data_IF_120177140585
#
_entry.id   IF_120177140585
#
_cell.length_a   1.000
_cell.length_b   1.000
_cell.length_c   1.000
_cell.angle_alpha   90.00
_cell.angle_beta   90.00
_cell.angle_gamma   90.00
#
_symmetry.space_group_name_H-M   'P 1'
#
loop_
_entity.id
_entity.type
_entity.pdbx_description
1 polymer ?
#
# COMPACT_ATOMS: atom_id res chain seq x y z
N UNK A 1 -80.59 -28.93 24.94
CA UNK A 1 -82.45 -29.13 25.23
C UNK A 1 -82.59 -28.14 24.51
N UNK A 2 -83.48 -28.69 23.56
CA UNK A 2 -84.36 -29.75 23.05
C UNK A 2 -84.35 -29.17 21.73
N UNK A 3 -84.85 -30.36 20.60
CA UNK A 3 -85.82 -30.58 19.71
C UNK A 3 -86.07 -29.65 19.07
N UNK A 4 -86.39 -30.24 17.86
CA UNK A 4 -86.99 -31.15 16.83
C UNK A 4 -87.33 -30.58 15.41
N UNK A 5 -87.56 -31.40 14.58
CA UNK A 5 -87.77 -32.39 13.87
C UNK A 5 -88.50 -32.27 12.82
N UNK A 6 -88.21 -33.15 11.66
CA UNK A 6 -89.52 -33.51 10.33
C UNK A 6 -89.46 -32.93 9.72
N UNK A 7 -89.98 -33.51 8.16
CA UNK A 7 -90.25 -34.40 7.84
C UNK A 7 -90.24 -34.86 6.11
N UNK A 8 -89.89 -35.98 5.76
CA UNK A 8 -90.38 -36.37 3.98
C UNK A 8 -91.76 -36.03 3.96
N UNK A 9 -92.04 -36.24 2.78
CA UNK A 9 -92.25 -37.23 2.03
C UNK A 9 -92.16 -37.35 0.85
N UNK A 10 -92.01 -38.40 0.40
CA UNK A 10 -91.98 -39.43 -0.87
C UNK A 10 -92.80 -39.65 -2.08
N UNK A 11 -92.35 -40.05 -3.42
CA UNK A 11 -92.98 -40.54 -4.52
C UNK A 11 -93.18 -39.70 -6.13
N UNK A 12 -92.60 -39.92 -6.95
CA UNK A 12 -92.90 -41.39 -7.93
C UNK A 12 -92.54 -41.75 -8.89
N UNK A 13 -91.89 -42.77 -9.38
CA UNK A 13 -91.46 -43.25 -10.46
C UNK A 13 -92.44 -42.75 -11.85
N UNK A 14 -91.91 -42.90 -13.18
CA UNK A 14 -92.26 -43.42 -14.26
C UNK A 14 -91.53 -43.28 -15.16
N UNK A 15 -91.91 -44.19 -16.46
CA UNK A 15 -90.22 -44.58 -17.13
C UNK A 15 -90.02 -44.18 -18.43
N UNK A 16 -88.80 -44.00 -18.10
CA UNK A 16 -88.42 -43.82 -19.95
C UNK A 16 -87.79 -44.66 -20.99
N UNK A 17 -88.42 -44.41 -22.28
CA UNK A 17 -88.03 -45.06 -23.45
C UNK A 17 -86.67 -45.29 -24.19
N UNK A 18 -86.21 -45.42 -24.78
CA UNK A 18 -84.25 -46.16 -25.23
C UNK A 18 -84.17 -44.87 -26.15
N UNK A 19 -83.10 -44.33 -26.08
CA UNK A 19 -82.74 -43.39 -26.65
C UNK A 19 -81.39 -44.26 -27.65
N UNK A 20 -81.46 -43.77 -28.73
CA UNK A 20 -80.50 -44.95 -29.85
C UNK A 20 -79.22 -44.26 -29.94
N UNK A 21 -78.25 -45.57 -29.83
CA UNK A 21 -76.66 -45.42 -29.73
C UNK A 21 -76.09 -44.37 -31.00
N UNK A 22 -75.72 -43.64 -30.45
CA UNK A 22 -74.84 -42.73 -31.37
C UNK A 22 -73.25 -43.38 -31.44
N UNK A 23 -73.08 -43.67 -32.92
CA UNK A 23 -71.80 -44.48 -33.45
C UNK A 23 -70.28 -43.27 -32.90
N UNK A 24 -69.74 -44.27 -32.32
CA UNK A 24 -68.53 -42.87 -31.96
C UNK A 24 -67.74 -43.25 -33.16
N UNK A 25 -67.36 -41.67 -33.65
CA UNK A 25 -66.57 -41.84 -35.24
C UNK A 25 -64.97 -42.12 -34.64
N UNK A 26 -63.73 -42.55 -35.74
CA UNK A 26 -62.44 -42.40 -34.77
C UNK A 26 -61.68 -41.56 -34.29
N UNK A 27 -61.42 -41.38 -33.42
CA UNK A 27 -60.96 -39.91 -32.54
C UNK A 27 -59.35 -39.72 -33.64
N UNK A 28 -59.71 -37.99 -34.30
CA UNK A 28 -58.29 -37.68 -35.00
C UNK A 28 -57.16 -37.71 -34.22
N UNK A 29 -56.41 -38.34 -34.72
CA UNK A 29 -55.03 -38.32 -34.14
C UNK A 29 -53.95 -37.08 -33.96
N UNK A 30 -54.47 -35.82 -34.38
CA UNK A 30 -54.26 -34.52 -34.58
C UNK A 30 -53.66 -33.37 -33.11
N UNK A 31 -53.84 -33.69 -32.00
CA UNK A 31 -53.55 -33.38 -31.11
C UNK A 31 -52.95 -33.77 -29.98
N UNK A 32 -51.72 -34.19 -30.48
CA UNK A 32 -51.02 -34.79 -29.65
C UNK A 32 -49.72 -33.55 -29.28
N UNK A 33 -49.78 -33.07 -28.05
CA UNK A 33 -48.77 -31.75 -27.62
C UNK A 33 -47.28 -31.96 -28.11
N UNK A 34 -47.03 -31.38 -29.21
CA UNK A 34 -45.33 -31.52 -29.34
C UNK A 34 -44.50 -31.19 -28.22
N UNK A 35 -43.50 -32.79 -27.63
CA UNK A 35 -42.66 -32.14 -26.28
C UNK A 35 -41.52 -31.48 -26.39
N UNK A 36 -41.52 -31.40 -27.77
CA UNK A 36 -39.90 -30.06 -28.21
C UNK A 36 -40.30 -28.80 -28.10
N UNK A 37 -41.26 -28.22 -28.01
CA UNK A 37 -41.77 -26.71 -28.01
C UNK A 37 -40.77 -26.42 -26.13
N UNK A 38 -39.53 -26.45 -26.36
CA UNK A 38 -38.98 -25.86 -25.14
C UNK A 38 -39.38 -24.74 -24.87
N UNK A 39 -40.03 -24.64 -23.81
CA UNK A 39 -40.37 -23.13 -22.94
C UNK A 39 -39.28 -21.46 -23.75
N UNK A 40 -39.38 -21.01 -24.45
CA UNK A 40 -38.42 -19.93 -23.97
C UNK A 40 -38.21 -19.43 -22.98
N UNK A 41 -37.30 -18.82 -22.26
CA UNK A 41 -37.08 -18.23 -21.27
C UNK A 41 -37.71 -17.26 -20.94
N UNK A 42 -38.36 -16.43 -20.24
CA UNK A 42 -39.37 -14.80 -20.21
C UNK A 42 -38.16 -13.96 -20.50
N UNK A 43 -38.39 -13.26 -21.20
CA UNK A 43 -37.56 -12.07 -21.30
C UNK A 43 -37.30 -11.77 -19.78
N UNK A 44 -37.93 -11.45 -18.87
CA UNK A 44 -37.00 -11.10 -17.45
C UNK A 44 -36.09 -12.26 -17.40
N UNK A 45 -36.43 -13.49 -17.48
CA UNK A 45 -35.14 -14.43 -16.66
C UNK A 45 -34.11 -14.13 -17.38
N UNK A 46 -34.06 -13.83 -19.24
CA UNK A 46 -32.69 -13.47 -19.89
C UNK A 46 -32.22 -12.21 -19.41
N UNK A 47 -32.91 -11.13 -19.07
CA UNK A 47 -32.23 -10.05 -18.71
C UNK A 47 -31.98 -10.08 -16.81
N UNK A 48 -32.60 -10.69 -16.16
CA UNK A 48 -31.99 -11.28 -14.71
C UNK A 48 -30.62 -11.72 -15.09
N UNK A 49 -30.32 -12.40 -16.05
CA UNK A 49 -29.19 -13.29 -16.45
C UNK A 49 -28.22 -12.30 -16.83
N UNK A 50 -28.54 -11.53 -17.47
CA UNK A 50 -27.57 -10.69 -17.87
C UNK A 50 -27.15 -9.73 -16.94
N UNK A 51 -28.12 -8.71 -16.30
CA UNK A 51 -27.71 -8.53 -15.36
C UNK A 51 -26.70 -8.96 -14.60
N UNK A 52 -26.57 -10.05 -13.79
CA UNK A 52 -26.06 -11.37 -12.74
C UNK A 52 -24.57 -11.59 -13.31
N UNK A 53 -24.42 -11.58 -14.62
CA UNK A 53 -23.34 -11.64 -15.48
C UNK A 53 -22.36 -10.37 -15.64
N UNK A 54 -23.43 -9.14 -15.75
CA UNK A 54 -22.50 -7.53 -15.93
C UNK A 54 -21.73 -7.32 -14.62
N UNK A 55 -22.88 -7.73 -13.42
CA UNK A 55 -21.66 -7.57 -12.16
C UNK A 55 -21.08 -8.66 -11.69
N UNK A 56 -20.75 -10.18 -12.37
CA UNK A 56 -19.93 -10.52 -12.29
C UNK A 56 -18.67 -10.21 -12.77
N UNK A 57 -18.34 -9.55 -14.20
CA UNK A 57 -17.12 -9.32 -14.74
C UNK A 57 -17.38 -7.32 -14.50
N UNK A 58 -17.95 -6.99 -13.46
CA UNK A 58 -17.53 -5.57 -13.30
C UNK A 58 -16.76 -5.84 -12.33
N UNK A 59 -17.16 -6.67 -11.34
CA UNK A 59 -16.00 -7.16 -10.23
C UNK A 59 -14.81 -7.80 -10.44
N UNK A 60 -14.53 -8.46 -11.68
CA UNK A 60 -13.61 -9.11 -12.49
C UNK A 60 -12.81 -8.41 -12.66
N UNK A 61 -13.27 -6.82 -13.71
CA UNK A 61 -12.99 -5.73 -14.06
C UNK A 61 -11.56 -4.99 -12.61
N UNK A 62 -12.95 -4.14 -11.83
CA UNK A 62 -12.16 -3.50 -10.67
C UNK A 62 -11.53 -4.48 -9.60
N UNK A 63 -11.41 -5.67 -9.79
CA UNK A 63 -10.04 -6.74 -9.01
C UNK A 63 -9.24 -6.59 -9.80
N UNK A 64 -9.01 -6.70 -11.86
CA UNK A 64 -7.69 -6.41 -11.92
C UNK A 64 -7.29 -5.48 -12.27
N UNK A 65 -7.77 -4.07 -11.81
CA UNK A 65 -7.80 -2.95 -12.14
C UNK A 65 -6.67 -2.44 -10.66
N UNK A 66 -7.17 -3.20 -9.37
CA UNK A 66 -6.62 -2.75 -8.46
C UNK A 66 -4.97 -4.11 -7.94
N UNK A 67 -5.02 -4.88 -8.98
CA UNK A 67 -3.84 -5.16 -8.89
C UNK A 67 -3.24 -4.98 -10.03
N UNK A 68 -3.31 -4.87 -10.87
CA UNK A 68 -2.74 -3.81 -12.02
C UNK A 68 -2.98 -2.83 -12.21
N UNK A 69 -3.00 -1.75 -11.54
CA UNK A 69 -3.63 -0.10 -11.47
C UNK A 69 -2.82 0.35 -12.46
N UNK A 70 -1.69 0.18 -13.66
CA UNK A 70 -1.16 0.92 -14.50
C UNK A 70 -1.38 -0.24 -15.69
N UNK A 71 -2.08 -0.59 -16.03
CA UNK A 71 -2.78 -1.48 -17.04
C UNK A 71 -3.18 -0.62 -18.01
N UNK A 72 -3.86 0.00 -17.77
CA UNK A 72 -4.32 1.23 -19.02
C UNK A 72 -3.32 2.76 -19.15
N UNK A 73 -1.86 2.25 -18.62
CA UNK A 73 -1.02 3.15 -18.43
C UNK A 73 -0.22 3.27 -20.36
N UNK A 74 -0.32 1.72 -21.12
CA UNK A 74 0.59 1.90 -22.22
C UNK A 74 -0.63 2.90 -23.15
N UNK A 75 -1.86 3.05 -22.74
CA UNK A 75 -2.62 4.08 -23.94
C UNK A 75 -1.94 5.72 -23.30
N UNK A 76 -1.92 6.20 -21.95
CA UNK A 76 -1.18 7.70 -22.07
C UNK A 76 -0.77 7.79 -20.53
N UNK A 77 -0.44 8.36 -20.22
CA UNK A 77 0.01 8.20 -18.46
C UNK A 77 -0.39 8.45 -17.27
N UNK A 78 -1.74 9.31 -18.46
CA UNK A 78 -2.73 10.60 -17.56
C UNK A 78 -3.62 9.12 -16.82
N UNK A 79 -3.85 8.14 -17.76
CA UNK A 79 -4.36 6.39 -17.40
C UNK A 79 -3.88 5.27 -16.74
N UNK A 80 -2.54 5.64 -16.02
CA UNK A 80 -2.21 5.34 -15.15
C UNK A 80 -3.06 5.46 -13.32
N UNK A 81 -3.96 3.94 -13.07
CA UNK A 81 -4.74 4.40 -11.73
C UNK A 81 -4.15 4.10 -10.64
N UNK A 82 -2.94 4.23 -10.72
CA UNK A 82 -1.87 3.83 -9.28
C UNK A 82 -1.70 5.43 -8.77
N UNK A 83 -1.87 6.45 -10.00
CA UNK A 83 -1.31 7.98 -9.82
C UNK A 83 -3.02 8.82 -9.76
N UNK A 84 -3.77 8.23 -10.12
CA UNK A 84 -5.51 8.40 -9.98
C UNK A 84 -6.21 8.57 -8.27
N UNK A 85 -6.74 9.41 -8.22
CA UNK A 85 -7.98 9.71 -6.99
C UNK A 85 -8.84 8.81 -7.54
N UNK A 86 -9.20 7.73 -6.81
CA UNK A 86 -9.18 7.32 -5.30
C UNK A 86 -8.64 5.75 -5.26
N UNK A 87 -7.89 5.55 -6.52
CA UNK A 87 -7.32 4.34 -7.02
C UNK A 87 -6.20 4.31 -6.42
N UNK A 88 -5.48 5.69 -6.33
CA UNK A 88 -3.65 5.48 -5.27
C UNK A 88 -3.84 5.36 -3.93
N UNK A 89 -5.23 5.90 -3.49
CA UNK A 89 -5.15 5.26 -1.73
C UNK A 89 -5.49 4.11 -1.78
N UNK A 90 -6.25 3.54 -2.49
CA UNK A 90 -6.88 1.90 -2.65
C UNK A 90 -5.93 1.14 -2.60
N UNK A 91 -4.78 1.82 -3.88
CA UNK A 91 -3.48 0.64 -3.81
C UNK A 91 -2.23 0.49 -2.86
N UNK A 92 -2.33 1.74 -2.42
CA UNK A 92 -2.06 2.18 -1.12
C UNK A 92 -2.02 1.13 0.16
N UNK A 93 -3.26 1.13 0.62
CA UNK A 93 -4.28 0.07 1.35
C UNK A 93 -3.80 -0.99 0.78
N UNK A 94 -3.12 -2.03 0.32
CA UNK A 94 -3.20 -3.10 0.12
C UNK A 94 -3.32 -4.46 0.74
N UNK A 95 -3.18 -4.12 2.14
CA UNK A 95 -3.34 -4.78 3.07
C UNK A 95 -4.83 -4.84 3.25
N UNK A 96 -5.49 -4.22 3.55
CA UNK A 96 -7.10 -3.64 3.37
C UNK A 96 -7.87 -4.79 2.18
N UNK A 97 -7.29 -4.36 0.98
CA UNK A 97 -7.77 -5.37 -0.03
C UNK A 97 -7.58 -6.63 0.00
N UNK A 98 -6.47 -7.15 0.22
CA UNK A 98 -6.54 -8.63 0.80
C UNK A 98 -7.71 -8.93 1.81
N UNK A 99 -8.22 -8.37 2.95
CA UNK A 99 -8.90 -8.54 3.94
C UNK A 99 -10.17 -8.12 3.40
N UNK A 100 -10.30 -7.48 2.42
CA UNK A 100 -11.77 -6.66 1.80
C UNK A 100 -12.08 -8.05 0.85
N UNK A 101 -11.30 -8.02 -0.30
CA UNK A 101 -11.73 -9.13 -1.39
C UNK A 101 -11.89 -10.77 -0.65
N UNK A 102 -10.84 -10.47 0.43
CA UNK A 102 -10.79 -12.36 1.38
C UNK A 102 -12.14 -12.58 1.95
N UNK A 103 -13.29 -11.00 2.57
CA UNK A 103 -14.06 -11.55 3.17
C UNK A 103 -15.16 -11.62 2.56
N UNK A 104 -15.60 -10.73 1.31
CA UNK A 104 -16.62 -10.88 0.36
C UNK A 104 -16.20 -12.52 -0.24
N UNK A 105 -15.10 -12.79 -1.14
CA UNK A 105 -15.10 -14.20 -1.26
C UNK A 105 -15.48 -15.20 -0.08
N UNK A 106 -15.49 -14.94 0.89
CA UNK A 106 -16.41 -15.76 2.17
C UNK A 106 -17.81 -15.74 2.09
N UNK A 107 -18.13 -14.71 2.26
CA UNK A 107 -19.56 -14.04 2.21
C UNK A 107 -20.18 -14.84 0.64
N UNK A 108 -19.65 -14.41 -0.30
CA UNK A 108 -19.93 -14.70 -1.92
C UNK A 108 -20.05 -16.54 -2.04
N UNK A 109 -18.84 -17.33 -1.30
CA UNK A 109 -18.74 -18.45 -1.88
C UNK A 109 -19.52 -18.94 -0.34
N UNK A 110 -20.13 -18.87 0.52
CA UNK A 110 -21.06 -19.16 1.57
C UNK A 110 -22.27 -19.43 0.38
N UNK A 111 -22.48 -17.99 0.28
CA UNK A 111 -24.28 -17.96 -0.91
C UNK A 111 -24.09 -18.63 -2.03
N UNK A 112 -22.40 -18.83 -2.88
CA UNK A 112 -22.93 -20.22 -3.22
C UNK A 112 -23.03 -21.33 -3.52
N UNK A 113 -22.28 -22.25 -2.01
CA UNK A 113 -22.69 -22.95 -1.56
C UNK A 113 -24.37 -23.67 -1.16
N UNK A 114 -25.08 -22.55 -0.33
CA UNK A 114 -26.15 -22.47 -0.28
C UNK A 114 -26.99 -22.86 -1.35
N UNK A 115 -26.97 -22.28 -2.29
CA UNK A 115 -27.46 -21.94 -3.45
C UNK A 115 -27.76 -23.45 -4.14
N UNK A 116 -26.07 -23.95 -4.31
CA UNK A 116 -25.74 -25.69 -4.65
C UNK A 116 -26.37 -26.03 -4.11
N UNK A 117 -26.52 -26.59 -2.79
CA UNK A 117 -27.36 -27.40 -2.17
C UNK A 117 -28.33 -27.41 -1.63
N UNK A 118 -29.69 -26.57 -1.97
CA UNK A 118 -30.79 -25.86 -2.37
C UNK A 118 -31.22 -26.09 -3.96
N UNK A 119 -30.35 -26.65 -4.76
CA UNK A 119 -30.11 -26.70 -6.30
C UNK A 119 -30.67 -25.48 -7.08
N UNK A 120 -30.69 -24.88 -6.21
CA UNK A 120 -31.15 -23.27 -7.21
C UNK A 120 -29.95 -22.73 -8.14
N UNK A 121 -29.03 -23.45 -8.26
CA UNK A 121 -27.89 -22.99 -9.17
C UNK A 121 -27.02 -21.78 -8.33
N UNK A 122 -25.45 -21.90 -8.88
CA UNK A 122 -25.01 -21.14 -7.90
C UNK A 122 -23.69 -20.43 -9.20
N UNK A 123 -23.56 -20.66 -10.47
CA UNK A 123 -22.59 -20.40 -11.31
C UNK A 123 -21.88 -18.75 -10.99
N UNK A 124 -22.73 -18.08 -11.33
CA UNK A 124 -22.65 -16.69 -10.84
C UNK A 124 -22.08 -16.46 -9.58
N UNK A 125 -22.12 -17.01 -8.36
CA UNK A 125 -22.24 -16.54 -7.20
C UNK A 125 -20.89 -17.81 -7.11
N UNK A 126 -20.34 -19.12 -7.76
CA UNK A 126 -19.22 -19.34 -7.37
C UNK A 126 -18.32 -18.95 -8.45
N UNK A 127 -18.71 -18.03 -9.73
CA UNK A 127 -17.54 -17.26 -10.35
C UNK A 127 -16.92 -15.93 -9.49
N UNK A 128 -18.24 -15.06 -9.35
CA UNK A 128 -18.03 -14.17 -8.25
C UNK A 128 -16.81 -14.19 -7.22
N UNK A 129 -17.06 -15.06 -6.13
CA UNK A 129 -16.49 -15.73 -5.32
C UNK A 129 -15.05 -16.40 -5.43
N UNK A 130 -14.84 -16.73 -6.80
CA UNK A 130 -13.35 -17.24 -7.10
C UNK A 130 -12.68 -15.91 -7.86
N UNK A 131 -13.05 -15.43 -8.37
CA UNK A 131 -12.93 -13.89 -8.60
C UNK A 131 -12.24 -13.24 -7.53
N UNK A 132 -13.32 -12.37 -6.44
CA UNK A 132 -13.16 -12.09 -5.50
C UNK A 132 -11.88 -13.08 -4.76
N UNK A 133 -11.30 -14.78 -4.38
CA UNK A 133 -10.42 -14.64 -4.10
C UNK A 133 -8.82 -14.93 -4.55
N UNK A 134 -9.08 -14.86 -6.03
CA UNK A 134 -7.80 -14.73 -7.20
C UNK A 134 -7.58 -13.56 -6.34
N UNK A 135 -8.58 -12.50 -6.69
CA UNK A 135 -8.06 -11.03 -6.09
C UNK A 135 -7.28 -10.60 -4.94
N UNK A 136 -7.80 -11.67 -3.56
CA UNK A 136 -7.35 -11.69 -2.54
C UNK A 136 -5.83 -12.15 -2.41
N UNK A 137 -5.90 -13.44 -3.16
CA UNK A 137 -4.44 -14.36 -3.35
C UNK A 137 -3.19 -13.12 -4.08
N UNK A 138 -3.99 -12.40 -5.34
CA UNK A 138 -3.10 -12.05 -6.04
C UNK A 138 -2.13 -10.34 -4.85
N UNK A 139 -3.37 -9.97 -4.01
CA UNK A 139 -2.77 -8.70 -3.37
C UNK A 139 -1.76 -9.49 -2.35
N UNK A 140 -2.27 -10.48 -2.06
CA UNK A 140 -1.22 -11.03 -0.38
C UNK A 140 -0.10 -11.75 -1.48
N UNK A 141 -0.12 -12.48 -2.22
CA UNK A 141 1.21 -12.23 -3.42
C UNK A 141 2.09 -11.03 -3.14
N UNK A 142 1.05 -10.04 -3.64
CA UNK A 142 2.48 -9.04 -3.93
C UNK A 142 3.02 -8.77 -2.53
N UNK A 143 2.17 -8.40 -1.69
CA UNK A 143 2.79 -8.01 -0.14
C UNK A 143 4.03 -9.54 0.31
N UNK A 144 3.71 -10.58 0.19
CA UNK A 144 4.60 -11.47 0.47
C UNK A 144 5.86 -11.53 -0.31
N UNK A 145 5.74 -11.10 -1.90
CA UNK A 145 7.10 -10.74 -2.76
C UNK A 145 7.95 -9.79 -1.89
N UNK A 146 7.45 -9.06 -1.52
CA UNK A 146 8.07 -7.96 -1.28
C UNK A 146 8.60 -7.79 0.59
N UNK A 147 8.60 -8.63 1.03
CA UNK A 147 8.70 -8.93 2.39
C UNK A 147 7.66 -8.78 3.39
N UNK A 148 7.52 -9.24 4.48
CA UNK A 148 6.74 -9.10 5.64
C UNK A 148 7.30 -8.92 6.90
N UNK A 149 8.67 -8.83 6.78
CA UNK A 149 9.62 -9.08 8.06
C UNK A 149 9.54 -10.66 8.47
N UNK A 150 10.29 -11.07 9.20
CA UNK A 150 10.56 -12.24 10.10
C UNK A 150 11.12 -11.22 11.33
N UNK A 151 11.29 -12.44 12.68
CA UNK A 151 11.80 -12.06 13.68
C UNK A 151 13.64 -11.57 13.33
N UNK A 152 14.18 -11.85 12.28
CA UNK A 152 15.41 -11.88 12.68
C UNK A 152 15.17 -10.36 11.60
N UNK A 153 14.73 -9.76 11.37
CA UNK A 153 14.78 -8.61 11.09
C UNK A 153 14.70 -7.30 11.97
N UNK A 154 14.27 -7.82 13.33
CA UNK A 154 14.83 -7.22 14.48
C UNK A 154 16.55 -6.36 14.13
N UNK A 155 15.94 -5.40 14.74
CA UNK A 155 17.79 -4.46 14.31
C UNK A 155 18.83 -5.77 14.92
N UNK A 156 19.61 -5.99 14.58
CA UNK A 156 20.94 -7.12 14.85
C UNK A 156 21.17 -5.95 16.41
N UNK A 157 21.41 -6.52 17.16
CA UNK A 157 21.35 -6.84 18.85
C UNK A 157 21.76 -5.40 19.46
N UNK A 158 20.80 -4.86 20.06
CA UNK A 158 21.51 -3.59 20.62
C UNK A 158 23.09 -3.25 20.90
N UNK A 159 23.33 -2.35 19.84
CA UNK A 159 24.49 -1.87 20.13
C UNK A 159 25.01 -1.55 21.36
N UNK A 160 25.85 -2.35 22.56
CA UNK A 160 26.21 -1.52 23.95
C UNK A 160 26.06 -0.08 24.07
N UNK A 161 25.51 0.42 25.10
CA UNK A 161 25.73 1.62 25.32
C UNK A 161 27.08 1.86 25.15
N UNK A 162 28.03 2.85 24.37
CA UNK A 162 29.22 2.85 24.47
C UNK A 162 30.15 2.57 23.48
N UNK A 163 29.42 1.51 22.28
CA UNK A 163 30.26 1.27 21.48
C UNK A 163 29.81 1.78 19.79
N UNK A 164 29.15 3.42 20.25
CA UNK A 164 28.79 4.17 18.97
C UNK A 164 30.13 5.31 19.25
N UNK A 165 31.09 4.99 18.23
CA UNK A 165 31.74 6.22 18.36
C UNK A 165 31.42 7.43 17.80
N UNK A 166 32.10 8.85 18.39
CA UNK A 166 31.80 10.51 17.80
C UNK A 166 33.21 10.11 17.11
N UNK A 167 33.88 10.07 17.05
CA UNK A 167 35.30 9.78 16.42
C UNK A 167 35.17 9.74 14.70
N UNK A 168 35.35 10.48 13.86
CA UNK A 168 35.56 10.10 12.29
C UNK A 168 36.39 9.08 12.11
N UNK A 169 37.46 9.21 12.87
CA UNK A 169 38.52 7.99 12.61
C UNK A 169 38.19 6.66 12.69
N UNK A 170 36.93 6.45 12.98
CA UNK A 170 36.16 4.94 13.76
C UNK A 170 35.63 4.73 12.92
N UNK A 171 34.71 5.37 12.10
CA UNK A 171 33.77 4.64 10.75
C UNK A 171 34.74 3.98 10.05
N UNK A 172 33.89 2.53 9.94
CA UNK A 172 34.11 1.64 9.06
C UNK A 172 33.52 1.53 7.77
N UNK A 173 32.66 2.47 7.31
CA UNK A 173 31.77 2.19 6.27
C UNK A 173 30.53 1.91 6.21
N UNK A 174 30.00 1.39 7.41
CA UNK A 174 29.03 0.71 7.21
C UNK A 174 28.04 2.18 8.12
N UNK A 175 26.39 2.07 7.51
CA UNK A 175 25.53 3.07 7.29
C UNK A 175 24.60 3.01 7.96
N UNK A 176 23.88 3.33 9.21
CA UNK A 176 22.27 3.29 9.57
C UNK A 176 21.85 4.39 9.64
N UNK A 177 20.84 4.27 8.70
CA UNK A 177 19.70 5.24 8.53
C UNK A 177 18.24 4.93 9.26
N UNK A 178 17.83 5.61 10.20
CA UNK A 178 16.28 6.40 10.75
C UNK A 178 15.99 7.07 10.31
N UNK A 179 14.45 6.75 9.71
CA UNK A 179 13.78 7.81 9.20
C UNK A 179 11.90 7.68 10.06
N UNK A 180 11.95 8.89 10.39
CA UNK A 180 10.86 8.71 11.13
C UNK A 180 9.62 9.99 11.21
N UNK A 181 8.53 10.16 10.31
CA UNK A 181 7.70 11.32 10.21
C UNK A 181 7.04 11.55 11.81
N UNK A 182 7.88 12.62 13.20
CA UNK A 182 7.36 12.90 14.45
C UNK A 182 5.64 13.58 14.51
N UNK A 183 5.18 13.50 13.33
CA UNK A 183 3.41 13.70 13.32
C UNK A 183 3.90 15.44 14.09
N UNK A 184 4.31 16.09 13.64
CA UNK A 184 3.86 17.65 14.42
C UNK A 184 5.01 17.72 15.14
N UNK A 185 6.04 17.03 15.47
CA UNK A 185 6.86 17.24 16.44
C UNK A 185 6.56 16.44 17.62
N UNK A 186 5.60 16.06 17.57
CA UNK A 186 4.35 15.45 19.01
C UNK A 186 4.95 14.05 19.64
N UNK A 187 5.92 13.41 18.65
CA UNK A 187 6.94 12.05 18.83
C UNK A 187 7.55 12.11 20.64
N UNK A 188 7.54 11.23 21.28
CA UNK A 188 8.12 11.72 22.71
C UNK A 188 9.60 11.77 22.53
N UNK A 189 10.37 12.95 22.68
CA UNK A 189 11.88 13.03 22.54
C UNK A 189 12.58 12.27 22.89
N UNK A 190 12.35 11.71 24.24
CA UNK A 190 13.06 10.55 25.35
C UNK A 190 13.24 9.13 24.33
N UNK A 191 11.88 8.38 24.29
CA UNK A 191 11.52 7.08 23.39
C UNK A 191 12.36 7.44 22.10
N UNK A 192 12.42 8.71 21.18
CA UNK A 192 12.97 8.71 19.94
C UNK A 192 14.60 8.75 19.91
N UNK A 193 15.28 9.50 20.91
CA UNK A 193 16.82 9.37 21.27
C UNK A 193 17.30 8.04 21.90
N UNK A 194 16.39 7.32 22.53
CA UNK A 194 16.71 6.02 23.02
C UNK A 194 16.50 5.10 21.54
N UNK A 195 15.71 5.40 20.99
CA UNK A 195 15.67 4.29 19.72
C UNK A 195 16.71 4.87 18.79
N UNK A 196 16.94 6.21 18.66
CA UNK A 196 18.28 6.09 17.32
C UNK A 196 19.19 6.07 17.86
N UNK A 197 19.74 5.70 19.23
CA UNK A 197 20.77 5.42 20.16
C UNK A 197 20.69 3.92 19.93
N UNK A 198 20.01 3.14 20.25
CA UNK A 198 19.67 1.66 19.66
C UNK A 198 19.98 0.59 18.27
N UNK A 199 19.75 2.18 17.88
CA UNK A 199 19.73 1.46 16.40
C UNK A 199 21.35 2.10 16.30
N UNK A 200 21.97 2.87 16.60
CA UNK A 200 23.30 3.00 16.54
C UNK A 200 23.42 3.97 15.09
N UNK A 201 22.11 4.73 14.96
CA UNK A 201 21.83 5.30 13.82
C UNK A 201 22.81 6.59 13.35
N UNK A 202 23.70 6.41 12.22
CA UNK A 202 24.78 7.67 11.75
C UNK A 202 23.91 8.72 10.50
N UNK A 203 22.37 8.70 10.40
CA UNK A 203 21.46 9.42 9.78
C UNK A 203 20.48 9.37 9.90
N UNK A 204 19.73 10.55 10.67
CA UNK A 204 18.55 10.29 11.57
C UNK A 204 17.62 11.34 10.42
N UNK A 205 16.63 10.93 9.98
CA UNK A 205 16.08 11.62 9.04
C UNK A 205 14.55 12.25 9.57
N UNK A 206 14.27 12.87 10.01
CA UNK A 206 12.74 13.70 10.75
C UNK A 206 11.58 14.48 9.70
N UNK A 207 11.09 14.03 8.89
CA UNK A 207 9.86 14.84 8.39
C UNK A 207 8.96 15.22 9.36
N UNK A 208 8.20 16.07 9.26
CA UNK A 208 7.19 17.14 10.51
C UNK A 208 7.86 17.10 11.70
N UNK A 209 9.16 17.58 11.35
CA UNK A 209 9.89 18.37 12.71
C UNK A 209 10.57 19.43 12.99
N UNK A 210 10.32 20.50 13.62
CA UNK A 210 11.18 21.56 13.72
C UNK A 210 12.54 21.32 14.31
N UNK A 211 13.43 22.21 13.81
CA UNK A 211 14.44 22.56 13.97
C UNK A 211 15.17 22.36 15.59
N UNK A 212 13.95 22.97 16.57
CA UNK A 212 13.88 23.16 17.92
C UNK A 212 13.36 21.73 18.64
N UNK A 213 12.92 20.75 18.01
CA UNK A 213 12.72 19.35 18.46
C UNK A 213 13.68 18.72 17.97
N UNK A 214 14.46 18.55 17.06
CA UNK A 214 15.42 18.46 16.42
C UNK A 214 17.23 18.13 17.23
N UNK A 215 16.88 19.33 17.35
CA UNK A 215 18.27 20.41 18.36
C UNK A 215 17.98 19.55 19.89
N UNK A 216 16.69 19.85 20.45
CA UNK A 216 16.64 18.90 21.60
C UNK A 216 16.78 17.42 21.73
N UNK A 217 16.38 16.72 20.31
CA UNK A 217 16.48 15.18 20.33
C UNK A 217 18.37 15.03 20.52
N UNK A 218 19.39 16.15 19.70
CA UNK A 218 20.10 16.18 19.36
C UNK A 218 21.16 16.22 20.80
N UNK A 219 20.59 17.09 21.33
CA UNK A 219 20.96 17.44 23.55
C UNK A 219 20.74 16.04 24.09
N UNK A 220 19.79 15.48 23.98
CA UNK A 220 19.32 14.43 24.66
C UNK A 220 20.68 13.19 24.41
N UNK A 221 20.58 12.88 22.98
CA UNK A 221 22.03 12.18 22.26
C UNK A 221 23.01 12.28 23.33
N UNK A 222 23.27 14.12 23.30
CA UNK A 222 24.76 14.34 23.39
C UNK A 222 25.28 14.09 25.24
N UNK A 223 24.33 13.89 25.95
CA UNK A 223 23.98 13.03 27.22
C UNK A 223 24.90 11.91 27.32
N UNK A 224 24.37 11.25 26.24
CA UNK A 224 25.43 9.86 26.24
C UNK A 224 26.53 9.89 25.48
N UNK A 225 27.15 11.04 25.16
CA UNK A 225 28.37 10.84 24.28
C UNK A 225 28.27 10.89 22.74
N UNK A 226 26.93 10.81 22.09
CA UNK A 226 26.65 10.62 21.17
C UNK A 226 26.41 12.46 20.40
N UNK A 227 27.37 12.55 19.39
CA UNK A 227 27.28 14.22 18.77
C UNK A 227 26.70 14.13 17.28
N UNK A 228 25.63 14.57 16.92
CA UNK A 228 25.02 14.83 16.12
C UNK A 228 24.60 16.23 14.97
N UNK A 229 25.17 16.83 14.09
CA UNK A 229 24.77 18.12 13.82
C UNK A 229 23.21 18.15 13.32
N UNK A 230 23.17 18.78 13.61
CA UNK A 230 21.28 19.11 13.07
C UNK A 230 21.52 20.50 11.90
N UNK A 231 20.43 19.84 10.97
CA UNK A 231 19.79 20.49 9.66
C UNK A 231 18.47 20.35 9.31
N UNK A 232 18.18 21.75 8.99
CA UNK A 232 16.61 21.18 8.88
C UNK A 232 16.15 22.29 7.73
N UNK A 233 15.07 22.19 7.03
CA UNK A 233 14.70 23.26 6.00
C UNK A 233 12.91 23.21 6.14
N UNK A 234 12.41 24.00 5.77
CA UNK A 234 10.81 23.85 5.53
C UNK A 234 10.24 24.73 6.32
N UNK A 235 9.09 25.84 6.23
CA UNK A 235 8.63 26.41 7.22
C UNK A 235 8.41 26.71 9.03
N UNK A 236 9.35 26.68 9.39
CA UNK A 236 9.15 26.30 11.07
C UNK A 236 7.85 27.08 11.66
N UNK A 237 7.37 27.61 11.11
CA UNK A 237 5.72 27.69 11.62
C UNK A 237 4.69 27.30 11.12
N UNK A 238 4.62 26.38 10.11
CA UNK A 238 3.86 25.44 9.83
C UNK A 238 4.18 23.99 10.35
N UNK A 239 3.48 23.29 11.47
CA UNK A 239 4.23 22.04 11.88
C UNK A 239 4.02 21.06 10.85
N UNK A 240 3.58 20.89 9.59
CA UNK A 240 3.68 19.94 8.81
C UNK A 240 4.84 19.92 7.85
N UNK A 241 5.29 21.06 7.66
CA UNK A 241 6.34 21.51 6.72
C UNK A 241 7.48 21.02 6.76
N UNK A 242 8.39 21.38 8.07
CA UNK A 242 9.49 21.28 8.55
C UNK A 242 10.13 19.93 8.16
N UNK A 243 11.42 19.56 7.65
CA UNK A 243 12.35 17.97 8.06
C UNK A 243 13.45 18.82 8.53
N UNK A 244 13.48 17.42 9.12
CA UNK A 244 14.83 18.06 10.12
C UNK A 244 15.62 16.58 10.00
N UNK A 245 16.95 16.64 9.70
CA UNK A 245 18.16 15.71 9.73
C UNK A 245 19.17 16.02 10.49
N UNK A 246 19.69 14.25 11.16
CA UNK A 246 20.80 14.73 12.33
C UNK A 246 21.61 13.52 11.74
N UNK A 247 23.23 14.16 11.52
CA UNK A 247 24.49 13.61 10.90
C UNK A 247 25.02 13.26 12.65
N UNK A 248 25.74 12.10 12.57
CA UNK A 248 26.37 11.87 13.42
C UNK A 248 27.93 12.22 13.04
N UNK A 249 28.19 12.72 13.83
CA UNK A 249 29.63 13.51 14.22
C UNK A 249 31.18 12.30 13.46
N UNK A 250 30.41 10.84 13.45
CA UNK A 250 31.74 10.04 13.16
C UNK A 250 31.45 10.45 11.61
N UNK A 251 30.54 10.53 10.95
CA UNK A 251 30.63 11.08 9.37
C UNK A 251 31.46 11.98 9.05
N UNK A 252 31.93 13.22 10.11
CA UNK A 252 32.56 14.16 9.38
C UNK A 252 32.00 15.30 9.50
N UNK A 253 32.20 16.27 8.93
CA UNK A 253 31.89 17.44 8.85
C UNK A 253 30.71 17.33 6.95
N UNK A 254 29.32 18.28 7.47
CA UNK A 254 28.37 18.14 6.52
C UNK A 254 27.80 19.69 6.08
N UNK A 255 28.03 20.34 4.52
CA UNK A 255 26.89 21.35 4.30
C UNK A 255 25.49 20.90 3.76
N UNK A 256 24.61 22.08 4.26
CA UNK A 256 23.57 22.02 3.29
C UNK A 256 23.29 22.08 1.96
N UNK A 257 23.00 21.67 1.09
CA UNK A 257 23.65 22.45 -0.21
C UNK A 257 21.80 22.84 -0.55
N UNK A 258 21.23 23.68 -1.92
CA UNK A 258 19.90 23.67 -2.47
C UNK A 258 19.41 22.51 -2.60
N UNK A 259 18.20 22.08 -2.02
CA UNK A 259 17.73 21.10 -2.47
C UNK A 259 16.88 21.37 -3.53
N UNK A 260 16.31 19.82 -4.25
CA UNK A 260 15.75 20.05 -5.41
C UNK A 260 14.60 20.53 -5.25
N UNK A 261 13.95 21.51 -6.38
CA UNK A 261 13.04 22.44 -6.66
C UNK A 261 11.55 21.56 -6.57
N UNK A 262 10.74 21.81 -6.09
CA UNK A 262 8.99 20.75 -5.66
C UNK A 262 9.45 19.05 -5.44
N UNK A 263 10.53 19.19 -4.72
CA UNK A 263 10.75 17.88 -3.94
C UNK A 263 9.68 17.73 -2.34
N UNK A 264 8.65 18.29 -2.50
CA UNK A 264 7.71 18.57 -1.74
C UNK A 264 8.15 19.46 -0.72
N UNK A 265 7.46 19.45 0.97
CA UNK A 265 7.36 19.98 2.21
C UNK A 265 8.92 20.33 2.30
N UNK A 266 9.24 20.59 3.48
CA UNK A 266 10.86 21.00 3.99
C UNK A 266 11.57 19.74 3.75
N UNK A 267 12.73 20.07 2.64
CA UNK A 267 13.88 19.10 1.54
C UNK A 267 15.23 19.80 2.23
N UNK A 268 15.93 18.41 2.84
CA UNK A 268 17.31 18.82 3.27
C UNK A 268 18.16 18.28 2.55
N UNK A 269 19.34 18.40 1.43
CA UNK A 269 20.09 18.11 1.09
C UNK A 269 21.20 18.29 1.66
N UNK A 270 22.41 16.86 1.96
CA UNK A 270 23.33 17.32 2.83
C UNK A 270 24.75 16.79 1.49
N UNK A 271 25.87 17.45 1.56
CA UNK A 271 26.88 16.97 1.23
C UNK A 271 27.73 16.86 1.99
N UNK A 272 28.55 15.87 2.02
CA UNK A 272 29.84 16.03 2.47
C UNK A 272 31.26 16.62 2.80
N UNK A 273 30.99 17.95 3.57
CA UNK A 273 32.37 18.82 3.74
C UNK A 273 33.52 18.40 3.50
N UNK A 274 34.58 18.75 3.05
CA UNK A 274 36.19 18.51 2.41
C UNK A 274 36.31 16.95 2.33
N UNK A 275 35.22 16.39 1.48
CA UNK A 275 35.59 15.65 0.17
C UNK A 275 34.91 14.08 0.98
N UNK A 276 34.17 13.55 -0.66
CA UNK A 276 33.29 12.33 -0.83
C UNK A 276 34.15 11.35 0.14
N UNK A 277 35.24 10.93 0.92
CA UNK A 277 35.22 9.59 1.28
C UNK A 277 36.26 9.96 2.76
N UNK A 278 36.08 9.32 3.70
CA UNK A 278 36.28 9.42 5.16
C UNK A 278 36.98 7.68 5.40
N UNK A 279 37.80 7.78 5.43
CA UNK A 279 39.16 5.91 6.38
C UNK A 279 39.32 5.58 4.64
N UNK A 280 38.69 5.81 3.74
CA UNK A 280 38.72 4.92 2.70
C UNK A 280 37.29 4.36 1.95
N UNK A 281 35.92 4.93 2.90
CA UNK A 281 34.97 4.79 2.47
C UNK A 281 34.19 6.18 2.17
N UNK A 282 33.09 5.44 1.30
CA UNK A 282 32.21 6.87 0.30
C UNK A 282 31.36 7.25 1.42
N UNK A 283 31.17 8.60 1.59
CA UNK A 283 30.63 9.04 2.77
C UNK A 283 28.80 9.29 1.68
N UNK A 284 27.98 9.44 2.74
CA UNK A 284 26.11 9.48 1.61
C UNK A 284 26.54 10.72 1.36
N UNK A 285 25.63 11.13 0.35
CA UNK A 285 24.85 12.46 0.04
C UNK A 285 23.83 12.21 0.49
N UNK A 286 23.13 13.01 1.62
CA UNK A 286 21.66 12.42 2.23
C UNK A 286 20.51 13.25 1.52
N UNK A 287 19.71 12.91 1.34
CA UNK A 287 18.30 13.50 0.95
C UNK A 287 17.14 13.21 1.44
N UNK A 288 16.85 14.31 2.67
CA UNK A 288 15.95 14.04 3.54
C UNK A 288 14.73 14.67 3.02
N UNK A 289 13.49 14.22 2.86
CA UNK A 289 12.12 14.27 2.57
C UNK A 289 10.68 14.02 2.78
N UNK A 290 9.94 15.06 2.66
CA UNK A 290 8.66 14.80 3.16
C UNK A 290 7.94 15.77 2.21
N UNK A 291 7.29 14.19 1.20
CA UNK A 291 6.55 14.99 -0.02
C UNK A 291 5.17 14.77 0.11
N UNK A 292 4.32 15.37 -0.35
CA UNK A 292 2.77 16.32 -0.04
C UNK A 292 2.01 14.48 -0.30
N UNK A 293 0.98 14.94 0.47
CA UNK A 293 0.24 13.70 0.79
C UNK A 293 -0.80 13.61 -0.31
N UNK A 294 -1.40 12.37 -0.72
CA UNK A 294 -1.90 11.93 -2.23
C UNK A 294 -3.67 12.53 -1.64
N UNK A 295 -4.18 13.66 -1.36
CA UNK A 295 -5.60 13.82 -0.82
C UNK A 295 -6.24 14.52 -2.35
N UNK A 296 -7.74 14.55 -1.85
CA UNK A 296 -8.23 15.31 -2.73
C UNK A 296 -7.82 16.65 -2.97
N UNK A 297 -7.45 17.45 -4.21
CA UNK A 297 -6.94 18.70 -3.91
C UNK A 297 -5.54 18.45 -4.19
N UNK A 298 -4.42 17.93 -4.13
CA UNK A 298 -3.51 17.69 -3.46
C UNK A 298 -2.28 16.35 -5.06
N UNK A 299 -3.22 15.90 -5.02
CA UNK A 299 -2.77 14.68 -6.04
C UNK A 299 -1.96 15.28 -7.45
N UNK A 300 -1.25 16.30 -7.89
CA UNK A 300 -1.15 16.88 -8.97
C UNK A 300 0.70 17.49 -8.00
N UNK A 301 0.06 18.23 -6.86
CA UNK A 301 1.84 18.83 -6.61
C UNK A 301 2.10 17.05 -5.74
N UNK A 302 1.34 16.29 -5.19
CA UNK A 302 1.85 14.80 -4.68
C UNK A 302 3.04 13.90 -5.51
N UNK A 303 1.83 14.04 -6.72
CA UNK A 303 2.76 13.67 -8.02
C UNK A 303 4.10 14.02 -8.38
N UNK A 304 3.87 15.04 -8.43
CA UNK A 304 5.10 15.91 -8.77
C UNK A 304 6.43 15.82 -7.99
N UNK A 305 5.99 16.16 -6.40
CA UNK A 305 7.17 15.65 -5.10
C UNK A 305 7.65 14.45 -5.52
N UNK A 306 7.37 13.34 -6.12
CA UNK A 306 7.63 12.10 -5.64
C UNK A 306 8.18 11.73 -6.92
N UNK A 307 8.05 12.64 -8.24
CA UNK A 307 8.76 12.52 -9.32
C UNK A 307 9.99 12.96 -9.35
N UNK A 308 9.68 14.17 -8.58
CA UNK A 308 11.36 15.41 -8.12
C UNK A 308 11.95 14.36 -7.54
N UNK A 309 11.42 13.69 -6.39
CA UNK A 309 12.54 12.97 -5.62
C UNK A 309 13.03 11.90 -6.18
N UNK A 310 12.43 10.78 -6.81
CA UNK A 310 13.05 9.24 -7.29
C UNK A 310 13.37 9.91 -8.50
N UNK A 311 13.65 11.03 -9.17
CA UNK A 311 14.84 11.51 -10.44
C UNK A 311 15.55 11.58 -9.96
N UNK A 312 15.80 12.74 -8.74
CA UNK A 312 17.53 12.11 -8.18
C UNK A 312 18.14 10.68 -7.91
N UNK A 313 17.33 9.74 -8.45
CA UNK A 313 18.16 7.97 -8.55
C UNK A 313 18.03 8.29 -9.84
N UNK A 314 17.60 8.57 -11.03
CA UNK A 314 18.15 8.84 -11.99
C UNK A 314 19.62 9.83 -12.60
N UNK A 315 19.55 10.69 -11.75
CA UNK A 315 20.50 11.68 -12.40
C UNK A 315 20.00 12.83 -13.05
N UNK A 316 18.34 13.00 -12.66
CA UNK A 316 18.15 14.17 -13.40
C UNK A 316 18.19 15.17 -12.47
N UNK A 317 19.54 15.81 -13.02
CA UNK A 317 19.92 17.03 -12.56
C UNK A 317 19.06 17.78 -12.41
N UNK A 318 19.67 19.25 -11.36
CA UNK A 318 18.55 20.13 -11.02
C UNK A 318 18.15 21.11 -12.27
N UNK A 319 18.84 20.72 -13.36
CA UNK A 319 18.06 21.40 -14.77
C UNK A 319 17.19 21.23 -15.01
N UNK A 320 16.02 21.84 -14.96
CA UNK A 320 14.56 21.18 -15.22
C UNK A 320 14.37 21.65 -17.39
N UNK A 321 15.50 20.80 -17.71
CA UNK A 321 14.78 20.47 -18.85
C UNK A 321 14.21 19.05 -19.62
N UNK A 322 13.41 18.63 -18.92
CA UNK A 322 12.26 17.89 -19.60
C UNK A 322 13.34 16.98 -20.69
N UNK A 323 14.38 17.07 -21.01
CA UNK A 323 15.17 15.46 -22.18
C UNK A 323 14.90 14.21 -20.85
N UNK A 324 14.18 13.56 -21.57
CA UNK A 324 14.21 12.17 -21.06
C UNK A 324 15.33 11.54 -21.09
N UNK A 325 16.56 11.83 -21.18
CA UNK A 325 17.66 11.13 -21.85
C UNK A 325 18.17 10.83 -20.23
N UNK A 326 18.35 9.11 -20.26
CA UNK A 326 18.83 8.46 -18.95
C UNK A 326 20.11 9.47 -18.41
N UNK A 327 20.05 10.33 -17.25
CA UNK A 327 21.20 10.86 -16.64
C UNK A 327 22.29 9.61 -16.17
N UNK A 328 23.33 9.90 -15.74
CA UNK A 328 24.48 9.13 -15.15
C UNK A 328 24.31 8.44 -13.93
N UNK A 329 22.87 8.36 -13.70
CA UNK A 329 22.75 7.92 -12.43
C UNK A 329 22.47 8.89 -11.29
N UNK A 330 22.19 8.03 -9.81
CA UNK A 330 22.32 8.88 -8.98
C UNK A 330 23.89 9.61 -8.56
N UNK A 331 23.37 10.78 -7.88
CA UNK A 331 24.68 11.22 -7.09
C UNK A 331 25.33 10.04 -6.29
N UNK A 332 26.36 9.71 -6.64
CA UNK A 332 27.34 8.49 -6.05
C UNK A 332 27.26 8.23 -4.58
N UNK A 333 26.82 7.93 -3.94
CA UNK A 333 26.72 7.35 -2.60
C UNK A 333 25.13 7.76 -2.29
N UNK A 334 24.62 8.29 -3.07
CA UNK A 334 23.16 9.18 -2.66
C UNK A 334 22.43 8.32 -1.69
N UNK A 335 21.85 8.76 -0.82
CA UNK A 335 20.52 8.19 0.57
C UNK A 335 19.72 9.15 0.43
N UNK A 336 18.23 8.71 0.08
CA UNK A 336 17.32 9.27 -0.06
C UNK A 336 16.26 8.76 1.21
N UNK A 337 15.84 9.33 2.37
CA UNK A 337 15.16 9.13 3.21
C UNK A 337 13.81 9.54 3.75
N UNK A 338 12.90 9.65 4.27
CA UNK A 338 11.70 9.99 4.17
C UNK A 338 10.61 9.80 4.72
N UNK A 339 9.55 10.58 4.54
CA UNK A 339 8.06 10.19 4.33
C UNK A 339 7.92 10.31 2.55
N UNK A 340 7.41 9.27 2.36
CA UNK A 340 7.09 9.44 0.47
C UNK A 340 5.87 9.60 0.04
N UNK A 341 4.93 9.56 1.22
CA UNK A 341 3.67 9.38 1.15
C UNK A 341 3.02 8.39 0.00
N UNK A 342 3.62 8.58 -0.50
CA UNK A 342 3.99 6.81 -1.69
C UNK A 342 4.35 5.76 -1.05
N UNK A 343 3.85 4.22 -1.95
CA UNK A 343 4.36 3.15 -1.89
C UNK A 343 4.60 2.60 -2.91
N UNK A 344 5.88 1.29 -2.84
CA UNK A 344 6.01 0.66 -4.64
C UNK A 344 4.78 0.13 -5.69
N UNK A 345 4.09 0.71 -5.42
CA UNK A 345 2.78 0.68 -6.25
C UNK A 345 2.53 1.65 -6.87
N UNK A 346 2.50 2.29 -6.70
CA UNK A 346 2.68 4.08 -7.51
C UNK A 346 3.48 4.34 -8.56
N UNK A 347 2.56 4.61 -9.61
CA UNK A 347 3.55 4.66 -10.93
C UNK A 347 5.17 5.16 -10.84
N UNK A 348 5.59 6.28 -9.85
CA UNK A 348 6.83 6.93 -10.02
C UNK A 348 7.42 5.95 -9.30
N UNK A 349 7.54 4.90 -8.32
CA UNK A 349 8.45 4.01 -6.83
C UNK A 349 8.38 2.94 -8.23
N UNK A 350 7.87 2.57 -9.20
CA UNK A 350 7.96 1.17 -9.99
C UNK A 350 9.34 1.36 -10.46
N UNK A 351 10.03 2.37 -11.06
CA UNK A 351 11.49 2.66 -11.62
C UNK A 351 12.33 3.45 -10.86
N UNK A 352 13.11 2.91 -10.12
CA UNK A 352 13.67 3.75 -9.09
C UNK A 352 15.65 4.37 -9.68
N UNK A 353 15.98 4.03 -11.12
CA UNK A 353 16.89 4.25 -11.56
C UNK A 353 18.08 3.32 -11.04
N UNK A 354 18.94 4.16 -11.00
CA UNK A 354 20.75 3.70 -10.09
C UNK A 354 20.15 3.58 -8.49
N UNK A 355 18.67 3.28 -7.97
CA UNK A 355 18.59 3.64 -6.39
C UNK A 355 17.83 2.10 -6.64
N UNK A 356 18.35 1.51 -5.25
CA UNK A 356 17.15 0.39 -4.77
C UNK A 356 16.72 0.79 -3.32
N UNK A 357 15.27 0.35 -3.02
CA UNK A 357 14.54 0.14 -1.68
C UNK A 357 15.11 -0.44 -0.85
N UNK A 358 15.49 0.16 0.06
CA UNK A 358 16.51 -0.34 1.13
C UNK A 358 15.89 -1.40 2.05
N UNK A 359 14.55 -1.19 2.13
CA UNK A 359 13.26 -2.02 3.27
C UNK A 359 12.68 -3.11 2.05
N UNK A 360 13.08 -3.22 0.82
CA UNK A 360 12.46 -4.38 -0.09
C UNK A 360 13.54 -4.89 0.01
N UNK A 361 14.97 -4.94 -0.43
CA UNK A 361 16.18 -5.47 -0.07
C UNK A 361 16.55 -6.39 0.58
N UNK A 362 15.97 -5.53 1.87
CA UNK A 362 16.00 -6.18 3.09
C UNK A 362 15.13 -7.65 3.64
N UNK A 363 13.67 -7.36 2.45
CA UNK A 363 12.54 -8.20 3.22
C UNK A 363 11.42 -7.92 4.06
N UNK A 364 11.66 -6.28 4.12
CA UNK A 364 10.37 -5.47 4.98
C UNK A 364 9.47 -4.56 3.84
N UNK A 365 9.74 -4.50 2.58
CA UNK A 365 9.00 -3.83 1.93
C UNK A 365 7.39 -3.89 1.51
N UNK A 366 6.93 -4.95 2.09
CA UNK A 366 5.64 -4.88 2.52
C UNK A 366 5.08 -4.79 4.06
N UNK A 367 5.87 -4.26 4.83
CA UNK A 367 5.83 -3.72 6.42
C UNK A 367 4.78 -2.65 6.40
N UNK A 368 3.87 -2.18 6.85
CA UNK A 368 3.33 -0.74 7.12
C UNK A 368 3.96 -0.22 7.98
N UNK A 369 4.45 1.34 7.33
CA UNK A 369 4.65 2.30 8.52
C UNK A 369 4.16 3.57 8.65
N UNK A 370 2.65 3.46 8.06
CA UNK A 370 1.35 3.95 8.40
C UNK A 370 0.33 3.19 8.36
N UNK A 371 -1.02 3.73 8.99
CA UNK A 371 -0.48 4.43 10.33
C UNK A 371 -0.57 3.23 10.95
N UNK A 372 -0.25 3.79 12.45
CA UNK A 372 0.02 3.22 13.73
C UNK A 372 -1.33 2.57 14.84
N UNK A 373 -1.96 3.12 13.97
CA UNK A 373 -3.63 2.97 14.54
C UNK A 373 -3.83 1.29 14.54
N UNK A 374 -3.31 0.66 13.73
CA UNK A 374 -3.54 -0.57 13.02
C UNK A 374 -2.42 -1.07 14.44
N UNK A 375 -3.11 -2.03 15.08
CA UNK A 375 -2.11 -2.75 15.81
C UNK A 375 -1.09 -3.90 15.98
N UNK A 376 -0.93 -4.28 14.12
CA UNK A 376 -0.42 -4.41 13.39
C UNK A 376 0.46 -3.98 12.26
N UNK A 377 1.40 -4.52 11.80
CA UNK A 377 2.18 -4.20 11.03
C UNK A 377 2.04 -4.53 9.67
N UNK A 378 1.02 -5.19 9.68
CA UNK A 378 0.66 -6.09 8.26
C UNK A 378 -0.42 -5.39 7.81
N UNK A 379 -1.56 -4.03 8.48
CA UNK A 379 -2.23 -3.53 7.96
C UNK A 379 -1.86 -2.05 8.19
N UNK A 380 -1.82 -1.45 6.94
CA UNK A 380 -1.35 -0.27 6.51
C UNK A 380 -0.63 -0.25 5.43
N UNK A 381 -0.18 1.17 5.18
CA UNK A 381 0.84 1.49 3.98
C UNK A 381 2.38 1.13 4.23
N UNK A 382 3.30 0.87 3.38
CA UNK A 382 4.27 1.15 3.55
C UNK A 382 5.22 2.23 2.49
N UNK A 383 5.23 3.94 3.32
CA UNK A 383 5.39 5.10 2.67
C UNK A 383 6.12 5.79 3.20
N UNK A 384 7.20 5.20 3.94
CA UNK A 384 7.88 5.56 4.81
C UNK A 384 9.38 5.03 4.13
N UNK A 385 10.33 5.64 3.27
CA UNK A 385 11.61 4.82 2.37
C UNK A 385 13.03 5.31 2.84
N UNK A 386 14.01 4.50 2.23
CA UNK A 386 15.27 4.67 2.30
C UNK A 386 15.57 4.15 1.53
N UNK A 387 15.95 5.30 0.01
CA UNK A 387 15.95 4.55 -1.41
C UNK A 387 17.89 4.96 -1.38
N UNK A 388 18.86 4.13 -1.25
CA UNK A 388 19.98 4.11 -1.76
C UNK A 388 20.50 3.69 -3.46
N UNK A 389 21.76 4.84 -3.52
CA UNK A 389 22.37 4.03 -4.70
C UNK A 389 22.74 2.58 -4.71
N UNK A 390 22.37 2.26 -5.57
CA UNK A 390 22.76 0.26 -5.69
C UNK A 390 24.03 0.13 -5.69
N UNK A 391 24.91 1.23 -6.87
CA UNK A 391 26.45 1.01 -7.03
C UNK A 391 27.31 1.14 -5.62
N UNK A 392 26.75 1.90 -4.81
CA UNK A 392 27.11 1.99 -3.52
C UNK A 392 27.10 1.58 -2.06
N UNK A 393 25.19 1.05 -2.14
CA UNK A 393 24.93 0.73 -0.95
C UNK A 393 24.23 -0.67 -0.74
N UNK A 394 24.56 -1.99 -0.28
CA UNK A 394 23.31 -2.99 -0.19
C UNK A 394 23.05 -2.68 1.26
N UNK A 395 21.27 -3.01 1.17
CA UNK A 395 20.96 -3.64 2.26
C UNK A 395 21.07 -4.37 2.91
N UNK A 396 21.48 -4.29 4.65
CA UNK A 396 22.06 -5.80 5.00
C UNK A 396 21.37 -5.97 6.14
N UNK A 397 20.02 -5.20 6.77
CA UNK A 397 19.02 -5.28 7.73
C UNK A 397 17.84 -4.27 7.74
N UNK A 398 16.54 -4.54 7.82
CA UNK A 398 15.60 -3.65 7.93
C UNK A 398 14.84 -3.43 9.04
N UNK A 399 14.64 -2.67 9.62
CA UNK A 399 12.96 -3.24 10.88
C UNK A 399 12.18 -1.88 10.85
N UNK A 400 11.06 -1.58 11.68
CA UNK A 400 10.36 -0.82 11.83
C UNK A 400 9.87 -0.64 13.05
N UNK A 401 9.77 0.18 13.77
CA UNK A 401 9.99 0.98 15.11
C UNK A 401 8.59 1.23 15.29
N UNK A 402 7.44 1.35 16.42
CA UNK A 402 6.51 1.65 16.68
C UNK A 402 7.32 3.06 17.76
N UNK A 403 7.08 4.33 17.99
CA UNK A 403 7.28 5.26 18.62
C UNK A 403 5.84 5.94 19.38
N UNK A 404 5.72 6.03 20.55
CA UNK A 404 4.37 6.91 21.11
C UNK A 404 4.81 8.12 20.36
N UNK A 405 3.72 9.18 20.24
CA UNK A 405 2.96 10.07 19.61
C UNK A 405 3.09 10.35 18.39
N UNK A 406 3.48 9.78 17.36
CA UNK A 406 3.44 9.60 15.92
C UNK A 406 2.40 8.59 15.24
N UNK A 407 1.46 9.06 14.43
CA UNK A 407 0.75 8.02 13.53
C UNK A 407 1.66 7.21 12.62
N UNK A 408 2.86 7.32 12.43
CA UNK A 408 4.38 6.72 11.67
C UNK A 408 5.00 5.97 12.58
N UNK A 409 5.57 4.72 11.96
CA UNK A 409 6.16 3.88 12.69
C UNK A 409 8.03 4.14 12.08
N UNK A 410 9.19 4.29 12.88
CA UNK A 410 9.95 4.33 12.14
C UNK A 410 10.69 3.64 11.66
N UNK A 411 11.17 3.42 10.39
CA UNK A 411 11.74 2.53 9.78
C UNK A 411 13.74 3.06 10.27
N UNK A 412 14.39 1.50 10.25
CA UNK A 412 15.66 1.57 10.50
C UNK A 412 16.08 0.91 9.88
N UNK A 413 17.11 1.21 8.75
CA UNK A 413 17.71 0.90 8.07
C UNK A 413 19.51 0.49 7.98
N UNK A 414 19.86 -0.76 8.04
CA UNK A 414 21.58 -0.93 8.07
C UNK A 414 22.10 -1.35 6.74
N UNK A 415 22.64 -0.27 5.60
CA UNK A 415 23.20 -0.29 4.35
C UNK A 415 24.93 -0.64 5.16
N UNK A 416 25.26 -1.26 4.25
CA UNK A 416 26.95 -1.74 4.08
C UNK A 416 27.34 -1.27 2.01
N UNK A 417 28.50 -0.77 1.98
CA UNK A 417 29.37 -1.06 0.97
C UNK A 417 28.83 -1.80 0.09
N UNK A 418 28.62 -1.72 -1.03
CA UNK A 418 28.22 -2.05 -2.44
C UNK A 418 29.46 -3.23 -2.85
#
# INVERSE_FOLDING_TARGET
MPMSSDSQPSSQSSPQSPVPAERSGPADPATRPDPARGRRPSARRVVRRAIGWAVVALIGVLALLTLFPDLLGFASDSARLSVVYPFAQLIALRSGLVVGFGLMALVTGASALIRILRREGGRRTTAAALILLIAAGGHAWVLCSRGLGNDESAPAAIAPAGSISADPADWDGGLTTFSFNTHYSEAHKVELAVAIRRAAAEVVVLPETSAEYGQAVADLLAQDGLRYTVFSAGDQKDDADPTTVLVSAVLGDYEQAQAPAGAGHGTVLLRPAGGAELNGHRRPTILGVHTHAPVPGSMEEWLASVEVVVGQCRGAGSDGDGSDSAGPGPEPGLIIAGDFNATLDHAPMKDLGGCADAGLEAGIGGVSTWPTSSHTTLLGSPIDHVLADSSAWRARSASVLTLSGSDHRALVVELAAA
#
